data_IF_475204361522
#
_entry.id   IF_475204361522
#
_cell.length_a   1.000
_cell.length_b   1.000
_cell.length_c   1.000
_cell.angle_alpha   90.00
_cell.angle_beta   90.00
_cell.angle_gamma   90.00
#
_symmetry.space_group_name_H-M   'P 1'
#
loop_
_entity.id
_entity.type
_entity.pdbx_description
1 polymer ?
#
# COMPACT_ATOMS: atom_id res chain seq x y z
N UNK A 1 -12.60 -26.29 28.56
CA UNK A 1 -13.17 -26.77 27.16
C UNK A 1 -14.08 -25.25 26.91
N UNK A 2 -14.27 -24.02 26.55
CA UNK A 2 -15.26 -23.37 26.10
C UNK A 2 -14.84 -22.55 24.42
N UNK A 3 -15.72 -22.84 23.58
CA UNK A 3 -15.32 -22.53 22.40
C UNK A 3 -15.25 -21.35 22.30
N UNK A 4 -14.30 -20.59 20.98
CA UNK A 4 -14.56 -19.12 20.66
C UNK A 4 -15.55 -18.84 20.15
N UNK A 5 -16.61 -18.25 20.44
CA UNK A 5 -18.25 -17.75 20.07
C UNK A 5 -17.39 -17.27 18.20
N UNK A 6 -18.31 -17.97 17.63
CA UNK A 6 -18.21 -17.55 15.89
C UNK A 6 -19.15 -16.45 16.05
N UNK A 7 -18.47 -15.19 15.91
CA UNK A 7 -19.18 -13.71 15.40
C UNK A 7 -20.05 -14.47 13.92
N UNK A 8 -21.51 -13.80 13.85
CA UNK A 8 -21.90 -14.73 12.36
C UNK A 8 -21.78 -13.52 11.04
N UNK A 9 -21.29 -14.48 10.43
CA UNK A 9 -21.22 -14.34 9.05
C UNK A 9 -22.27 -13.04 8.22
N UNK A 10 -21.60 -12.13 8.39
CA UNK A 10 -22.03 -10.91 7.24
C UNK A 10 -21.63 -11.37 5.92
N UNK A 11 -22.94 -11.85 5.03
CA UNK A 11 -22.61 -12.28 3.79
C UNK A 11 -22.76 -11.14 3.32
N UNK A 12 -20.91 -10.96 2.54
CA UNK A 12 -20.80 -9.25 2.29
C UNK A 12 -21.48 -8.84 0.94
N UNK A 13 -22.83 -8.01 1.14
CA UNK A 13 -23.14 -7.49 0.58
C UNK A 13 -21.82 -6.67 -0.39
N UNK A 14 -22.06 -7.08 -2.15
CA UNK A 14 -20.56 -6.56 -2.49
C UNK A 14 -20.29 -5.21 -2.38
N UNK A 15 -19.14 -5.21 -1.77
CA UNK A 15 -18.90 -3.74 -1.32
C UNK A 15 -18.57 -3.04 -1.90
N UNK A 16 -18.89 -1.34 -1.86
CA UNK A 16 -18.90 -0.63 -2.75
C UNK A 16 -17.93 -0.30 -3.69
N UNK A 17 -17.20 -0.14 -5.02
CA UNK A 17 -16.04 0.54 -5.22
C UNK A 17 -15.04 1.65 -4.48
N UNK A 18 -16.06 2.98 -3.93
CA UNK A 18 -15.73 3.58 -2.97
C UNK A 18 -14.86 3.06 -1.55
N UNK A 19 -15.51 1.93 -0.49
CA UNK A 19 -15.65 1.38 0.18
C UNK A 19 -13.91 0.41 0.01
N UNK A 20 -14.01 -0.66 -1.30
CA UNK A 20 -12.98 -0.97 -1.74
C UNK A 20 -11.58 -0.03 -2.09
N UNK A 21 -11.88 1.11 -2.25
CA UNK A 21 -10.61 2.03 -2.62
C UNK A 21 -9.73 2.33 -1.20
N UNK A 22 -10.77 3.21 -0.54
CA UNK A 22 -10.71 2.60 1.05
C UNK A 22 -9.94 1.66 1.99
N UNK A 23 -10.56 0.82 2.08
CA UNK A 23 -9.67 -0.29 2.23
C UNK A 23 -8.68 -1.27 1.80
N UNK A 24 -8.73 -0.73 0.63
CA UNK A 24 -7.41 -1.30 -0.42
C UNK A 24 -6.23 0.36 0.26
N UNK A 25 -6.22 1.24 0.09
CA UNK A 25 -5.84 2.21 0.76
C UNK A 25 -5.19 2.19 2.16
N UNK A 26 -6.05 1.91 2.97
CA UNK A 26 -5.64 1.81 4.49
C UNK A 26 -4.73 1.01 5.14
N UNK A 27 -5.04 -0.09 4.25
CA UNK A 27 -4.03 -1.77 4.04
C UNK A 27 -2.67 -1.19 4.38
N UNK A 28 -2.10 -2.18 4.85
CA UNK A 28 -0.60 -2.58 5.81
C UNK A 28 0.00 -3.13 4.09
N UNK A 29 -0.70 -3.87 3.49
CA UNK A 29 -0.40 -5.13 2.94
C UNK A 29 0.06 -4.04 1.07
N UNK A 30 -0.93 -3.06 0.67
CA UNK A 30 0.03 -2.90 -0.88
C UNK A 30 1.33 -1.96 -0.64
N UNK A 31 1.36 -1.41 0.01
CA UNK A 31 3.28 -0.73 0.16
C UNK A 31 4.00 -1.63 0.36
N UNK A 32 3.60 -2.74 1.43
CA UNK A 32 4.49 -3.86 1.71
C UNK A 32 5.03 -4.35 0.18
N UNK A 33 3.70 -5.04 -0.16
CA UNK A 33 4.21 -5.96 -1.29
C UNK A 33 4.80 -4.88 -2.75
N UNK A 34 4.19 -3.26 -2.48
CA UNK A 34 5.24 -2.20 -4.05
C UNK A 34 6.86 -2.43 -3.64
N UNK A 35 7.12 -2.44 -2.26
CA UNK A 35 8.63 -2.09 -1.75
C UNK A 35 9.02 -3.56 -1.62
N UNK A 36 8.48 -4.60 -1.81
CA UNK A 36 9.17 -6.15 -2.22
C UNK A 36 9.53 -6.12 -3.72
N UNK A 37 8.25 -6.02 -4.37
CA UNK A 37 8.62 -5.52 -6.07
C UNK A 37 10.20 -4.57 -6.17
N UNK A 38 9.65 -3.16 -5.96
CA UNK A 38 10.67 -2.36 -6.20
C UNK A 38 12.42 -2.87 -6.23
N UNK A 39 12.35 -3.49 -4.51
CA UNK A 39 13.82 -4.24 -4.54
C UNK A 39 14.40 -5.74 -5.05
N UNK A 40 12.97 -6.17 -5.70
CA UNK A 40 13.61 -7.50 -6.19
C UNK A 40 14.25 -6.92 -8.08
N UNK A 41 13.01 -5.75 -8.88
CA UNK A 41 13.43 -5.20 -9.49
C UNK A 41 15.40 -4.82 -9.60
N UNK A 42 15.62 -3.65 -8.79
CA UNK A 42 16.70 -2.55 -8.26
C UNK A 42 17.58 -3.32 -7.56
N UNK A 43 17.37 -4.49 -7.40
CA UNK A 43 18.49 -5.21 -6.27
C UNK A 43 19.52 -5.63 -7.00
N UNK A 44 18.93 -5.96 -8.20
CA UNK A 44 20.35 -6.11 -9.37
C UNK A 44 20.00 -6.12 -10.23
N UNK A 45 20.49 -5.15 -11.29
CA UNK A 45 21.57 -4.18 -10.92
C UNK A 45 21.21 -3.10 -10.58
N UNK A 46 22.25 -3.25 -9.34
CA UNK A 46 21.91 -1.93 -8.39
C UNK A 46 21.64 -0.78 -8.84
N UNK A 47 20.17 -0.57 -8.58
CA UNK A 47 20.13 0.91 -8.42
C UNK A 47 19.63 1.76 -7.52
N UNK A 48 20.10 2.66 -7.23
CA UNK A 48 20.09 3.44 -5.74
C UNK A 48 18.82 4.34 -5.57
N UNK A 49 18.51 5.15 -6.68
CA UNK A 49 17.63 6.00 -6.77
C UNK A 49 15.79 5.09 -6.16
N UNK A 50 15.82 4.26 -6.97
CA UNK A 50 14.27 3.45 -7.10
C UNK A 50 14.52 2.65 -5.62
N UNK A 51 15.73 2.17 -5.31
CA UNK A 51 15.53 1.39 -4.21
C UNK A 51 15.50 1.99 -2.99
N UNK A 52 15.97 2.99 -2.85
CA UNK A 52 15.39 4.15 -1.74
C UNK A 52 14.22 3.92 -1.67
N UNK A 53 13.07 4.41 -2.50
CA UNK A 53 11.70 3.96 -2.27
C UNK A 53 10.98 2.77 -1.46
N UNK A 54 12.23 1.62 -1.36
CA UNK A 54 11.35 0.32 -0.44
C UNK A 54 11.40 0.42 0.67
N UNK A 55 12.18 0.90 1.52
CA UNK A 55 12.42 1.90 2.75
C UNK A 55 11.14 2.43 3.59
N UNK A 56 10.68 3.51 2.50
CA UNK A 56 10.08 4.35 2.44
C UNK A 56 8.65 4.37 2.23
N UNK A 57 8.49 2.76 1.44
CA UNK A 57 6.97 2.18 1.59
C UNK A 57 6.80 1.21 2.92
N UNK A 58 8.02 0.67 3.08
CA UNK A 58 8.11 -0.21 4.41
C UNK A 58 7.86 0.68 5.51
N UNK A 59 8.28 1.86 5.73
CA UNK A 59 8.08 2.15 6.73
C UNK A 59 6.10 2.67 6.56
N UNK A 60 5.90 3.40 5.56
CA UNK A 60 4.00 3.54 5.13
C UNK A 60 3.49 2.55 5.88
N UNK A 61 4.04 1.13 5.56
CA UNK A 61 3.57 -0.23 5.97
C UNK A 61 3.33 -0.19 7.70
N UNK A 62 4.24 0.17 8.24
CA UNK A 62 4.29 -0.03 9.86
C UNK A 62 3.42 1.34 10.24
N UNK A 63 3.66 2.49 9.68
CA UNK A 63 2.46 3.37 10.42
C UNK A 63 1.08 2.98 10.37
N UNK A 64 0.89 2.54 9.34
CA UNK A 64 -0.57 1.82 8.97
C UNK A 64 -0.95 0.75 10.13
N UNK A 65 -0.03 -0.08 10.76
CA UNK A 65 0.44 -0.90 11.75
C UNK A 65 0.12 -0.46 12.69
N UNK A 66 1.01 0.58 13.21
CA UNK A 66 0.87 1.70 14.29
C UNK A 66 -0.31 2.54 14.36
N UNK A 67 -1.54 2.12 13.56
CA UNK A 67 -2.37 3.13 14.16
C UNK A 67 -3.00 4.08 13.46
N UNK A 68 -1.76 4.45 12.73
CA UNK A 68 -2.29 5.66 11.40
C UNK A 68 -2.19 5.63 9.94
N UNK A 69 -3.67 4.61 9.71
CA UNK A 69 -3.69 4.40 8.57
C UNK A 69 -4.33 5.87 7.85
N UNK A 70 -5.03 6.85 8.16
CA UNK A 70 -4.93 8.10 6.86
C UNK A 70 -3.81 8.34 6.81
N UNK A 71 -2.56 8.68 7.39
CA UNK A 71 -1.41 9.31 7.35
C UNK A 71 -0.10 7.86 6.40
N UNK A 72 -0.86 6.88 6.77
CA UNK A 72 0.18 6.16 5.93
C UNK A 72 -0.61 5.84 4.84
N UNK A 73 -1.90 5.85 4.28
CA UNK A 73 -2.45 6.22 2.90
C UNK A 73 -1.59 7.46 2.00
N UNK A 74 -1.80 8.56 2.78
CA UNK A 74 -0.74 9.52 2.28
C UNK A 74 0.53 9.74 1.85
N UNK A 75 1.24 8.71 2.47
CA UNK A 75 2.41 8.04 2.34
C UNK A 75 3.08 6.74 1.26
N UNK A 76 1.96 5.99 1.22
CA UNK A 76 1.57 4.95 0.51
C UNK A 76 1.33 5.71 -1.04
N UNK A 77 0.68 6.61 -1.10
CA UNK A 77 0.30 7.55 -2.22
C UNK A 77 1.70 8.58 -2.85
N UNK A 78 2.00 9.42 -1.92
CA UNK A 78 3.18 10.19 -2.29
C UNK A 78 4.38 9.02 -3.03
N UNK A 79 4.65 8.23 -2.50
CA UNK A 79 5.74 7.07 -2.91
C UNK A 79 5.39 6.29 -3.66
N UNK A 80 4.41 5.82 -3.73
CA UNK A 80 4.06 4.87 -5.16
C UNK A 80 3.64 5.63 -6.37
N UNK A 81 3.10 6.71 -6.40
CA UNK A 81 2.89 7.98 -7.26
C UNK A 81 4.46 8.08 -8.05
N UNK A 82 4.81 8.76 -7.32
CA UNK A 82 6.43 9.01 -7.66
C UNK A 82 7.66 8.02 -8.37
N UNK A 83 7.47 6.78 -7.97
CA UNK A 83 7.63 5.68 -8.25
C UNK A 83 7.58 5.48 -9.58
N UNK A 84 5.67 5.49 -9.63
CA UNK A 84 4.82 5.20 -11.03
C UNK A 84 5.11 6.22 -12.22
N UNK A 85 5.27 7.47 -11.87
CA UNK A 85 5.77 8.57 -12.69
C UNK A 85 7.16 8.13 -13.56
N UNK A 86 7.92 8.05 -12.10
CA UNK A 86 9.00 8.24 -13.02
C UNK A 86 9.60 6.52 -13.94
N UNK A 87 8.80 5.44 -13.68
CA UNK A 87 8.85 4.55 -13.97
C UNK A 87 7.98 4.56 -15.73
N UNK A 88 7.16 5.81 -15.96
CA UNK A 88 6.40 5.54 -16.92
C UNK A 88 7.51 6.49 -18.25
N UNK A 89 8.14 7.54 -17.29
CA UNK A 89 9.18 8.08 -18.01
C UNK A 89 9.95 7.67 -19.23
N UNK A 90 10.79 6.79 -18.17
CA UNK A 90 11.62 5.70 -18.69
C UNK A 90 10.91 4.67 -20.31
N UNK A 91 11.20 5.40 -21.15
CA UNK A 91 11.36 4.22 -22.34
C UNK A 91 12.13 3.10 -22.38
N UNK A 92 10.77 2.02 -23.03
CA UNK A 92 11.59 0.71 -23.23
C UNK A 92 11.28 0.16 -24.17
N UNK A 93 12.37 -1.02 -25.30
CA UNK A 93 11.77 -1.48 -26.36
C UNK A 93 10.78 -2.47 -26.11
N UNK A 94 9.91 -2.80 -26.91
CA UNK A 94 8.66 -3.41 -27.08
C UNK A 94 9.35 -5.22 -26.68
N UNK A 95 10.54 -5.93 -26.92
CA UNK A 95 10.95 -6.78 -26.77
C UNK A 95 10.85 -6.79 -25.19
N UNK A 96 11.58 -5.82 -24.40
CA UNK A 96 11.82 -6.08 -22.73
C UNK A 96 10.62 -6.28 -22.25
N UNK A 97 9.42 -5.61 -22.60
CA UNK A 97 8.12 -5.51 -22.02
C UNK A 97 7.81 -7.22 -22.01
N UNK A 98 7.87 -8.07 -22.93
CA UNK A 98 7.56 -9.80 -22.71
C UNK A 98 8.42 -10.28 -22.01
N UNK A 99 9.66 -9.79 -21.50
CA UNK A 99 10.59 -10.65 -20.23
C UNK A 99 9.85 -10.63 -18.64
N UNK A 100 10.66 -11.73 -18.32
CA UNK A 100 10.49 -11.48 -16.36
C UNK A 100 10.16 -10.20 -16.03
N UNK A 101 11.87 -9.68 -16.31
CA UNK A 101 11.81 -8.91 -15.75
C UNK A 101 10.57 -7.46 -16.15
N UNK A 102 10.16 -7.46 -17.04
CA UNK A 102 9.10 -6.97 -18.10
C UNK A 102 7.67 -7.00 -17.29
N UNK A 103 7.76 -8.06 -16.81
CA UNK A 103 6.44 -8.83 -16.16
C UNK A 103 6.13 -8.59 -14.16
N UNK A 104 7.71 -8.21 -13.89
CA UNK A 104 7.30 -7.70 -13.14
C UNK A 104 7.78 -6.21 -12.65
N UNK A 105 8.04 -5.59 -13.87
CA UNK A 105 8.19 -4.09 -13.92
C UNK A 105 6.59 -3.21 -13.79
N UNK A 106 5.72 -4.51 -14.26
CA UNK A 106 4.64 -4.12 -15.45
C UNK A 106 3.67 -4.12 -13.86
N UNK A 107 3.88 -5.50 -13.33
CA UNK A 107 3.22 -5.54 -12.08
C UNK A 107 3.54 -4.62 -10.84
N UNK A 108 4.79 -3.93 -10.88
CA UNK A 108 5.10 -2.94 -9.76
C UNK A 108 4.63 -1.36 -10.04
N UNK A 109 4.58 -1.24 -11.59
CA UNK A 109 4.04 -0.25 -12.06
C UNK A 109 2.29 -0.06 -11.76
N UNK A 110 1.48 -0.90 -12.33
CA UNK A 110 0.22 -1.44 -11.82
C UNK A 110 -0.43 -1.05 -10.30
N UNK A 111 0.57 -1.48 -9.70
CA UNK A 111 0.22 -1.65 -8.45
C UNK A 111 0.77 -0.64 -7.61
N UNK A 112 1.75 0.11 -8.11
CA UNK A 112 2.01 1.39 -7.62
C UNK A 112 0.84 2.72 -7.87
N UNK A 113 0.49 2.59 -9.39
CA UNK A 113 -0.71 3.47 -9.48
C UNK A 113 -1.75 3.38 -8.79
N UNK A 114 -2.34 2.11 -8.46
CA UNK A 114 -3.37 1.58 -7.76
C UNK A 114 -3.26 2.26 -6.42
N UNK A 115 -2.00 2.02 -6.26
CA UNK A 115 -1.88 2.12 -4.60
C UNK A 115 -1.61 3.77 -4.18
N UNK A 116 -1.05 4.19 -5.44
CA UNK A 116 -1.14 6.24 -5.70
C UNK A 116 -3.02 6.44 -5.78
N UNK A 117 -3.89 5.82 -6.18
CA UNK A 117 -5.34 6.35 -6.87
C UNK A 117 -6.26 5.79 -4.89
N UNK A 118 -5.75 4.95 -5.15
CA UNK A 118 -6.38 4.30 -3.15
C UNK A 118 -5.97 4.92 -2.06
N UNK A 119 -4.65 5.40 -2.03
CA UNK A 119 -4.10 5.99 -0.70
C UNK A 119 -4.76 7.52 -0.48
N UNK A 120 -4.74 8.07 -2.64
CA UNK A 120 -4.98 9.22 -2.14
C UNK A 120 -6.45 9.68 -2.07
N UNK A 121 -7.26 8.55 -2.04
CA UNK A 121 -8.80 8.48 -2.02
C UNK A 121 -9.00 8.28 -0.67
N UNK A 122 -8.05 7.12 0.22
CA UNK A 122 -8.02 7.01 1.80
C UNK A 122 -8.05 8.39 2.00
N UNK A 123 -6.38 9.18 2.04
CA UNK A 123 -5.81 10.34 2.32
C UNK A 123 -6.97 11.47 2.51
N UNK A 124 -7.87 11.09 1.58
CA UNK A 124 -8.72 12.79 1.12
C UNK A 124 -10.38 12.31 1.90
N UNK A 125 -10.40 11.34 1.92
CA UNK A 125 -11.50 10.96 2.68
C UNK A 125 -11.47 10.20 4.37
N UNK A 126 -10.02 10.26 5.27
CA UNK A 126 -9.81 10.13 6.11
C UNK A 126 -10.25 11.27 7.05
N UNK A 127 -9.82 10.42 8.39
CA UNK A 127 -10.39 11.50 9.71
C UNK A 127 -9.50 10.76 10.52
N UNK A 128 -8.45 11.87 11.03
CA UNK A 128 -7.54 11.45 12.08
C UNK A 128 -7.93 11.50 12.97
N UNK A 129 -9.06 11.85 13.55
CA UNK A 129 -9.75 12.31 15.01
C UNK A 129 -9.78 10.59 15.32
N UNK A 130 -11.00 9.92 14.50
CA UNK A 130 -11.43 8.40 14.19
C UNK A 130 -10.11 7.72 14.58
N UNK A 131 -8.59 7.61 13.46
CA UNK A 131 -7.47 7.13 13.73
C UNK A 131 -7.55 6.87 15.01
N UNK A 132 -7.58 8.31 15.87
CA UNK A 132 -6.88 8.32 17.48
C UNK A 132 -7.73 7.61 18.10
N UNK A 133 -9.17 7.45 18.22
CA UNK A 133 -9.74 7.08 18.91
C UNK A 133 -9.68 5.74 18.50
N UNK A 134 -9.59 4.78 18.03
CA UNK A 134 -9.31 3.58 17.53
C UNK A 134 -7.86 2.83 18.11
N UNK A 135 -7.11 3.82 17.85
CA UNK A 135 -5.70 3.26 18.47
C UNK A 135 -5.42 3.89 19.88
N UNK A 136 -6.33 4.47 21.01
CA UNK A 136 -6.72 4.47 22.34
C UNK A 136 -7.64 3.36 22.64
N UNK A 137 -8.69 2.95 22.00
CA UNK A 137 -8.86 1.58 22.20
C UNK A 137 -8.41 0.29 22.26
N UNK A 138 -7.53 0.40 20.87
CA UNK A 138 -6.39 -0.86 20.84
C UNK A 138 -5.53 -0.72 22.04
N UNK A 139 -5.50 0.34 22.43
CA UNK A 139 -4.43 0.28 23.62
C UNK A 139 -4.89 -0.10 25.12
N UNK A 140 -4.44 -1.64 24.97
CA UNK A 140 -4.79 -2.69 26.37
C UNK A 140 -3.98 -2.37 27.20
N UNK A 141 -3.06 -1.69 27.08
CA UNK A 141 -1.68 -1.32 27.77
C UNK A 141 -1.79 -0.07 28.77
N UNK A 142 -2.68 0.99 28.24
CA UNK A 142 -3.39 1.90 29.15
C UNK A 142 -3.64 1.94 30.21
N UNK A 143 -3.22 2.04 31.18
CA UNK A 143 -3.60 2.44 32.42
C UNK A 143 -4.46 3.59 32.94
#
# INVERSE_FOLDING_TARGET
>A
MSSPQEEPGSTPGAATLPQKLTNWGTSCMPPAIHAILIAALHGKPVQPLPLLMAPALLFSSYVSLAGFPTDAAGLTCAWSGIYTLLALRRRQPIRSKFSARGVVRAGALSLGLANCVAGGFAYAGGNRKIDEIARKERNRWAE
#
